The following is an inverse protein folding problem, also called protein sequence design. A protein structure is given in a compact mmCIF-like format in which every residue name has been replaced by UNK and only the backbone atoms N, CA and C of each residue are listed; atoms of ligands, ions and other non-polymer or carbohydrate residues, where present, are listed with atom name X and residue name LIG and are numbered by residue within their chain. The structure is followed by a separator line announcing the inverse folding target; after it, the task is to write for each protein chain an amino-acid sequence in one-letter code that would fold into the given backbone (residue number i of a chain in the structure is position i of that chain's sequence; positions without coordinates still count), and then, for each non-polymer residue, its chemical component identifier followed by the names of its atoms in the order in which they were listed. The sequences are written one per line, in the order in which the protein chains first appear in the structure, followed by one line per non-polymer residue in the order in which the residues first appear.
data_IF_830718720435
#
_entry.id   IF_830718720435
#
_cell.length_a   1.000
_cell.length_b   1.000
_cell.length_c   1.000
_cell.angle_alpha   90.00
_cell.angle_beta   90.00
_cell.angle_gamma   90.00
#
_symmetry.space_group_name_H-M   'P 1'
#
loop_
_entity.id
_entity.type
_entity.pdbx_description
1 polymer ?
#
# COMPACT_ATOMS: atom_id res chain seq x y z
N UNK A 1 6.21 18.14 -12.02
CA UNK A 1 6.88 17.08 -11.75
C UNK A 1 6.71 15.83 -11.57
N UNK A 2 7.17 14.52 -11.46
CA UNK A 2 6.46 13.59 -10.81
C UNK A 2 7.83 12.91 -10.30
N UNK A 3 7.76 12.60 -8.88
CA UNK A 3 8.46 11.89 -8.16
C UNK A 3 7.86 10.94 -7.99
N UNK A 4 8.84 9.71 -7.59
CA UNK A 4 8.91 8.12 -7.53
C UNK A 4 10.08 7.52 -6.73
N UNK A 5 10.97 8.21 -6.35
CA UNK A 5 12.04 7.87 -5.67
C UNK A 5 12.12 7.57 -4.36
N UNK A 6 10.90 7.34 -3.73
CA UNK A 6 11.02 6.91 -2.13
C UNK A 6 10.82 8.62 -1.63
N UNK A 7 10.16 8.34 -0.32
CA UNK A 7 9.42 9.38 0.78
C UNK A 7 10.59 10.50 0.94
N UNK A 8 11.85 9.82 1.27
CA UNK A 8 13.15 10.79 1.90
C UNK A 8 13.39 11.85 0.86
N UNK A 9 13.76 11.28 -0.34
CA UNK A 9 13.83 11.97 -1.30
C UNK A 9 12.49 12.86 -1.95
N UNK A 10 11.41 12.46 -1.66
CA UNK A 10 10.46 13.60 -2.00
C UNK A 10 10.50 14.51 -0.88
N UNK A 11 10.80 14.41 0.26
CA UNK A 11 10.68 15.34 1.56
C UNK A 11 11.92 15.97 1.35
N UNK A 12 12.95 15.85 0.30
CA UNK A 12 14.21 16.71 0.34
C UNK A 12 13.80 17.57 -0.58
N UNK A 13 13.18 17.13 -1.69
CA UNK A 13 13.35 18.06 -2.58
C UNK A 13 11.79 18.64 -3.64
N UNK A 14 10.70 18.11 -2.94
CA UNK A 14 9.44 18.30 -3.73
C UNK A 14 9.05 19.65 -3.10
N UNK A 15 9.45 20.07 -2.14
CA UNK A 15 9.38 21.51 -1.73
C UNK A 15 10.13 22.54 -2.30
N UNK A 16 11.67 22.09 -3.02
CA UNK A 16 12.33 23.21 -3.72
C UNK A 16 11.30 23.23 -5.11
N UNK A 17 11.61 22.39 -5.81
CA UNK A 17 11.16 22.29 -7.13
C UNK A 17 9.74 22.47 -6.82
N UNK A 18 8.77 22.57 -6.23
CA UNK A 18 7.27 23.32 -5.79
C UNK A 18 7.63 24.76 -6.08
N UNK A 19 8.59 25.44 -5.17
CA UNK A 19 9.01 26.31 -4.77
C UNK A 19 9.55 27.24 -6.68
N UNK A 20 9.89 26.38 -6.89
CA UNK A 20 10.60 26.81 -8.48
C UNK A 20 9.41 27.18 -9.61
N UNK A 21 7.91 26.82 -9.04
CA UNK A 21 7.63 26.95 -10.07
C UNK A 21 6.47 25.87 -10.18
N UNK A 22 7.00 24.62 -10.13
CA UNK A 22 6.25 23.74 -10.90
C UNK A 22 5.44 22.72 -10.20
N UNK A 23 4.57 22.12 -10.50
CA UNK A 23 3.44 21.30 -9.73
C UNK A 23 4.12 20.04 -9.47
N UNK A 24 4.46 19.62 -8.49
CA UNK A 24 4.77 18.20 -8.03
C UNK A 24 4.11 17.29 -7.62
N UNK A 25 3.85 16.31 -8.22
CA UNK A 25 3.28 14.84 -8.50
C UNK A 25 3.97 14.01 -8.08
N UNK A 26 3.84 13.37 -6.67
CA UNK A 26 4.53 12.31 -5.85
C UNK A 26 3.46 11.29 -5.50
N UNK A 27 4.62 10.59 -5.74
CA UNK A 27 3.81 9.14 -5.95
C UNK A 27 4.19 8.12 -4.29
N UNK A 28 4.99 8.84 -3.40
CA UNK A 28 5.77 8.23 -2.01
C UNK A 28 4.57 8.33 -1.65
N UNK A 29 4.45 8.02 -0.18
CA UNK A 29 3.93 8.11 1.43
C UNK A 29 3.64 9.33 1.79
N UNK A 30 5.02 9.98 1.52
CA UNK A 30 5.70 11.67 1.81
C UNK A 30 4.52 12.51 2.55
N UNK A 31 3.50 12.70 1.19
CA UNK A 31 2.70 13.95 1.95
C UNK A 31 1.14 13.69 2.08
N UNK A 32 1.16 12.04 2.18
CA UNK A 32 -0.28 11.54 1.71
C UNK A 32 -1.54 12.33 2.85
N UNK A 33 -0.85 12.20 3.83
CA UNK A 33 -1.71 13.04 5.06
C UNK A 33 -1.31 14.09 5.56
N UNK A 34 -0.55 15.41 4.76
CA UNK A 34 -0.41 16.26 5.34
C UNK A 34 -1.53 16.94 4.20
N UNK A 35 -2.37 17.93 5.60
CA UNK A 35 -3.33 18.73 5.82
C UNK A 35 -3.66 19.47 4.16
N UNK A 36 -2.37 20.25 3.73
CA UNK A 36 -2.22 21.25 3.02
C UNK A 36 -1.51 20.46 1.43
N UNK A 37 -1.77 19.38 1.55
CA UNK A 37 -1.69 18.49 0.39
C UNK A 37 -2.50 17.87 0.03
N UNK A 38 -3.23 17.64 -1.66
CA UNK A 38 -4.41 17.21 -1.89
C UNK A 38 -3.94 15.74 -2.30
N UNK A 39 -4.73 14.68 -1.75
CA UNK A 39 -4.63 13.38 -2.03
C UNK A 39 -5.14 12.93 -2.94
N UNK A 40 -5.14 12.50 -4.18
CA UNK A 40 -6.04 12.58 -5.63
C UNK A 40 -5.98 11.46 -6.24
N UNK A 41 -7.82 10.95 -6.25
CA UNK A 41 -8.07 9.61 -7.45
C UNK A 41 -8.92 10.56 -8.29
N UNK A 42 -8.58 10.86 -9.62
CA UNK A 42 -8.93 12.01 -10.39
C UNK A 42 -10.64 11.66 -10.85
N UNK A 43 -10.89 10.12 -10.50
CA UNK A 43 -12.42 9.99 -11.13
C UNK A 43 -12.83 9.99 -9.63
N UNK A 44 -12.41 10.23 -8.58
CA UNK A 44 -13.34 10.18 -7.50
C UNK A 44 -13.22 11.47 -6.42
N UNK A 45 -12.18 12.55 -7.04
CA UNK A 45 -12.21 13.37 -5.96
C UNK A 45 -11.09 14.98 -6.78
N UNK A 46 -11.19 14.75 -8.52
CA UNK A 46 -10.80 15.62 -8.40
C UNK A 46 -10.50 16.82 -8.81
N UNK A 47 -11.84 17.43 -7.85
CA UNK A 47 -11.83 18.94 -7.55
C UNK A 47 -11.54 19.57 -6.71
N UNK A 48 -10.32 18.32 -5.60
CA UNK A 48 -9.60 18.46 -4.86
C UNK A 48 -7.95 19.20 -5.33
N UNK A 49 -7.95 19.14 -6.84
CA UNK A 49 -6.95 20.45 -7.67
C UNK A 49 -7.30 21.58 -7.78
N UNK A 50 -8.29 21.96 -7.63
CA UNK A 50 -8.73 23.25 -7.46
C UNK A 50 -7.94 24.25 -6.53
N UNK A 51 -7.43 23.41 -5.01
CA UNK A 51 -5.97 23.80 -4.23
C UNK A 51 -5.21 23.43 -4.18
N UNK A 52 -4.06 23.67 -4.22
CA UNK A 52 -2.49 23.03 -4.01
C UNK A 52 -1.93 24.11 -3.33
N UNK A 53 -2.02 24.62 -2.24
CA UNK A 53 -1.32 25.31 -1.73
C UNK A 53 0.18 25.28 -1.24
N UNK A 54 1.01 24.05 -1.39
CA UNK A 54 2.45 23.14 -1.21
C UNK A 54 2.81 23.01 -2.75
N UNK A 55 2.13 23.48 -3.81
CA UNK A 55 2.81 23.26 -5.57
C UNK A 55 2.87 21.35 -5.41
N UNK A 56 2.19 20.78 -4.41
CA UNK A 56 2.00 19.04 -4.51
C UNK A 56 1.15 18.19 -4.31
N UNK A 57 1.19 17.79 -5.31
CA UNK A 57 0.06 16.65 -5.33
C UNK A 57 0.26 15.09 -4.96
N UNK A 58 0.01 14.84 -3.96
CA UNK A 58 0.12 13.21 -3.03
C UNK A 58 -1.01 12.03 -4.06
N UNK A 59 0.08 10.66 -4.47
CA UNK A 59 -1.24 10.20 -5.19
C UNK A 59 -0.93 8.69 -4.25
N UNK A 60 -2.14 8.01 -4.03
CA UNK A 60 -2.38 7.27 -3.37
C UNK A 60 -1.70 5.78 -3.24
N UNK A 61 -1.49 5.72 -2.02
CA UNK A 61 -1.67 3.80 -1.87
C UNK A 61 -1.93 3.30 -3.29
N UNK A 62 -1.56 1.71 -3.80
CA UNK A 62 -1.94 1.77 -4.66
C UNK A 62 -3.40 0.59 -3.99
N UNK A 63 -3.43 -0.02 -3.37
CA UNK A 63 -4.72 -0.40 -2.64
C UNK A 63 -5.79 0.22 -2.40
N UNK A 64 -5.61 1.41 -1.97
CA UNK A 64 -6.62 2.47 -1.66
C UNK A 64 -7.20 3.05 -3.26
N UNK A 65 -5.96 3.46 -4.00
CA UNK A 65 -6.66 3.80 -5.09
C UNK A 65 -7.24 3.05 -6.26
N UNK A 66 -7.15 1.45 -6.27
CA UNK A 66 -8.04 0.53 -7.17
C UNK A 66 -8.76 0.47 -6.29
N UNK A 67 -9.86 0.45 -5.07
CA UNK A 67 -10.76 0.43 -4.24
C UNK A 67 -11.49 1.53 -4.23
N UNK A 68 -11.20 3.19 -4.51
CA UNK A 68 -12.29 4.64 -4.30
C UNK A 68 -12.67 4.86 -5.23
N UNK A 69 -12.72 3.98 -6.83
CA UNK A 69 -13.82 4.18 -7.85
C UNK A 69 -14.87 3.84 -8.09
N UNK A 70 -14.62 2.41 -6.67
CA UNK A 70 -15.86 1.66 -7.02
C UNK A 70 -16.23 1.96 -5.69
N UNK A 71 -16.37 2.54 -4.46
CA UNK A 71 -16.38 3.08 -3.31
C UNK A 71 -17.11 4.37 -3.46
N UNK A 72 -16.53 5.55 -3.85
CA UNK A 72 -17.69 7.00 -4.20
C UNK A 72 -18.79 6.25 -4.59
N UNK A 73 -19.08 5.55 -5.92
CA UNK A 73 -20.73 5.76 -6.44
C UNK A 73 -21.49 4.82 -5.25
N UNK A 74 -21.05 4.03 -4.66
CA UNK A 74 -21.72 3.47 -4.03
C UNK A 74 -22.04 4.34 -2.39
N UNK A 75 -21.01 4.89 -1.64
CA UNK A 75 -21.02 6.10 -1.07
C UNK A 75 -22.36 7.18 -1.33
N UNK A 76 -22.50 7.63 -2.74
CA UNK A 76 -23.19 8.51 -3.09
C UNK A 76 -24.96 7.90 -3.57
N UNK A 77 -25.07 6.62 -3.52
CA UNK A 77 -26.12 5.93 -4.10
C UNK A 77 -26.75 5.77 -2.47
N UNK A 78 -25.74 5.27 -1.58
CA UNK A 78 -26.47 4.45 -0.37
C UNK A 78 -25.87 5.17 1.15
N UNK A 79 -24.95 6.09 1.04
CA UNK A 79 -24.14 5.93 2.15
C UNK A 79 -23.32 4.89 2.72
N UNK A 80 -21.88 5.30 3.16
CA UNK A 80 -20.72 4.47 3.09
C UNK A 80 -20.65 4.45 4.33
N UNK A 81 -21.07 3.37 5.35
CA UNK A 81 -20.44 3.55 6.60
C UNK A 81 -19.61 2.82 7.36
N UNK A 82 -19.44 1.52 6.35
CA UNK A 82 -18.08 0.99 7.08
C UNK A 82 -17.78 -0.21 5.92
N UNK A 83 -16.41 0.13 5.74
CA UNK A 83 -15.20 -0.54 4.74
C UNK A 83 -14.77 -1.84 5.74
N UNK A 84 -14.78 -3.03 5.01
CA UNK A 84 -14.26 -4.04 5.89
C UNK A 84 -13.24 -4.70 4.23
N UNK A 85 -12.17 -4.89 4.09
CA UNK A 85 -11.23 -5.42 2.78
C UNK A 85 -10.22 -6.14 3.22
N UNK A 86 -10.21 -7.38 2.40
CA UNK A 86 -9.16 -8.13 2.26
C UNK A 86 -8.67 -7.83 1.03
N UNK A 87 -6.72 -7.35 0.64
CA UNK A 87 -6.39 -7.91 0.00
C UNK A 87 -5.32 -8.77 -0.58
N UNK A 88 -5.08 -8.81 -1.91
CA UNK A 88 -3.87 -10.21 -2.57
C UNK A 88 -3.01 -9.22 -2.85
N UNK A 89 -1.98 -9.06 -2.55
CA UNK A 89 -0.85 -8.38 -3.03
C UNK A 89 0.30 -8.60 -3.07
N UNK A 90 0.49 -8.87 -4.82
CA UNK A 90 2.45 -9.16 -4.98
C UNK A 90 2.99 -8.84 -4.68
N UNK A 91 4.12 -9.44 -4.62
CA UNK A 91 5.66 -9.55 -3.73
C UNK A 91 6.51 -8.30 -4.53
N UNK A 92 5.97 -8.44 -5.47
CA UNK A 92 6.27 -6.55 -6.93
C UNK A 92 6.14 -5.55 -5.97
N UNK A 93 4.95 -5.25 -4.92
CA UNK A 93 4.46 -4.41 -4.48
C UNK A 93 5.48 -3.95 -3.38
N UNK A 94 6.69 -5.18 -3.06
CA UNK A 94 7.50 -4.85 -1.92
C UNK A 94 9.13 -4.65 -3.06
N UNK A 95 8.77 -4.28 -4.10
CA UNK A 95 9.80 -4.03 -4.79
C UNK A 95 10.95 -5.15 -5.32
N UNK A 96 12.15 -4.76 -5.62
CA UNK A 96 12.86 -5.83 -6.72
C UNK A 96 13.37 -6.98 -5.71
N UNK A 97 13.55 -6.19 -4.64
CA UNK A 97 14.45 -7.55 -3.19
C UNK A 97 13.23 -8.39 -3.10
N UNK A 98 12.14 -8.11 -2.79
CA UNK A 98 10.77 -8.80 -2.83
C UNK A 98 10.12 -9.69 -4.00
N UNK A 99 10.94 -9.59 -4.77
CA UNK A 99 10.73 -10.43 -6.06
C UNK A 99 11.79 -11.09 -6.51
N UNK A 100 12.72 -11.09 -5.95
CA UNK A 100 14.55 -11.75 -5.72
C UNK A 100 14.28 -12.74 -4.77
N UNK A 101 13.68 -12.64 -3.57
CA UNK A 101 13.25 -13.55 -2.13
C UNK A 101 11.89 -14.65 -2.53
N UNK A 102 11.16 -14.19 -3.35
CA UNK A 102 10.08 -15.13 -3.74
C UNK A 102 11.27 -15.93 -4.92
N UNK A 103 11.39 -15.66 -5.86
CA UNK A 103 12.36 -16.46 -6.80
C UNK A 103 13.64 -17.31 -6.32
N UNK A 104 14.20 -16.70 -5.08
CA UNK A 104 15.13 -17.46 -4.55
C UNK A 104 15.04 -19.05 -4.09
N UNK A 105 13.25 -17.98 -3.10
CA UNK A 105 12.79 -19.42 -2.51
C UNK A 105 11.96 -20.92 -3.46
N UNK A 106 11.51 -20.20 -4.17
CA UNK A 106 11.09 -21.42 -5.52
C UNK A 106 12.74 -22.20 -5.83
N UNK A 107 13.58 -21.81 -6.07
CA UNK A 107 14.36 -21.93 -6.62
C UNK A 107 15.02 -23.30 -5.61
N UNK A 108 15.12 -22.70 -4.66
CA UNK A 108 15.26 -23.86 -3.32
C UNK A 108 14.64 -24.88 -2.73
N UNK A 109 13.26 -24.86 -3.15
CA UNK A 109 12.16 -25.72 -3.24
C UNK A 109 12.22 -26.68 -4.75
N UNK A 110 12.21 -25.90 -5.30
CA UNK A 110 11.77 -26.55 -6.54
C UNK A 110 12.58 -27.94 -6.89
N UNK A 111 11.81 -29.16 -6.93
CA UNK A 111 12.14 -30.40 -6.95
C UNK A 111 12.25 -30.85 -5.76
N UNK A 112 11.65 -30.52 -4.48
CA UNK A 112 11.99 -31.16 -3.26
C UNK A 112 10.37 -31.95 -3.47
N UNK A 113 10.72 -33.17 -2.95
CA UNK A 113 9.60 -34.38 -2.77
C UNK A 113 8.39 -33.79 -1.60
N UNK A 114 9.29 -33.15 -0.52
CA UNK A 114 8.13 -33.01 0.61
C UNK A 114 7.36 -31.99 0.31
N UNK A 115 7.45 -31.63 -1.26
CA UNK A 115 6.09 -29.69 -1.70
C UNK A 115 5.08 -31.01 -0.98
N UNK A 116 4.97 -32.26 -1.56
CA UNK A 116 3.36 -32.44 -1.31
C UNK A 116 2.85 -32.65 0.37
N UNK A 117 3.97 -32.13 1.16
CA UNK A 117 3.77 -32.48 2.69
C UNK A 117 3.28 -31.16 3.52
N UNK A 118 3.24 -30.36 2.79
CA UNK A 118 3.32 -28.83 3.02
C UNK A 118 1.98 -28.79 2.55
N UNK A 119 0.98 -29.64 2.13
CA UNK A 119 -0.33 -29.92 3.05
C UNK A 119 -0.99 -29.74 4.36
N UNK A 120 0.22 -30.23 4.88
CA UNK A 120 -0.55 -31.21 5.92
C UNK A 120 0.71 -30.47 7.15
N UNK A 121 1.75 -29.98 7.08
CA UNK A 121 2.61 -29.57 7.59
C UNK A 121 3.62 -28.37 6.76
N UNK A 122 3.60 -26.65 7.40
CA UNK A 122 3.94 -25.58 6.78
C UNK A 122 5.63 -25.70 6.79
N UNK A 123 6.02 -26.69 7.83
CA UNK A 123 7.02 -26.44 8.13
C UNK A 123 8.44 -27.70 6.99
N UNK A 124 7.09 -28.74 6.49
CA UNK A 124 7.74 -29.54 5.92
C UNK A 124 9.43 -29.69 4.41
N UNK A 125 9.11 -28.19 4.05
CA UNK A 125 10.32 -27.60 3.45
C UNK A 125 10.81 -26.65 3.50
N UNK A 126 12.46 -26.64 4.23
CA UNK A 126 13.16 -25.59 4.25
C UNK A 126 13.59 -24.61 3.38
N UNK A 127 12.76 -23.61 3.24
CA UNK A 127 13.45 -22.17 2.26
C UNK A 127 14.42 -21.06 3.13
N UNK A 128 15.03 -20.94 2.07
CA UNK A 128 16.04 -19.68 2.54
C UNK A 128 15.04 -18.86 3.09
N UNK A 129 15.35 -17.37 4.30
CA UNK A 129 14.77 -16.28 4.89
C UNK A 129 15.22 -15.57 3.98
N UNK A 130 14.52 -14.52 3.60
CA UNK A 130 15.05 -13.52 3.47
C UNK A 130 14.90 -11.88 4.16
N UNK A 131 15.68 -11.13 3.62
CA UNK A 131 15.35 -9.78 4.64
C UNK A 131 13.61 -8.84 4.40
N UNK A 132 13.17 -9.37 3.47
CA UNK A 132 11.62 -8.51 3.12
C UNK A 132 10.50 -8.82 3.38
N UNK A 133 10.59 -10.09 3.98
CA UNK A 133 9.00 -10.72 4.50
C UNK A 133 9.59 -11.41 5.51
N UNK A 134 8.58 -11.35 6.43
CA UNK A 134 8.70 -11.90 8.22
C UNK A 134 8.41 -13.48 7.97
N UNK A 135 7.89 -14.36 6.73
CA UNK A 135 8.18 -15.47 6.72
C UNK A 135 8.21 -15.57 5.18
N UNK A 136 8.07 -16.82 5.02
CA UNK A 136 8.25 -17.81 3.55
C UNK A 136 7.47 -16.93 2.52
N UNK A 137 7.74 -16.62 1.68
CA UNK A 137 6.51 -16.27 1.30
C UNK A 137 6.13 -17.41 -0.35
N UNK A 138 7.13 -18.10 -0.59
CA UNK A 138 7.29 -19.07 -1.64
C UNK A 138 6.05 -20.53 -1.06
N UNK A 139 4.82 -20.84 -1.95
CA UNK A 139 4.00 -21.63 -1.68
C UNK A 139 3.03 -21.19 -0.34
N UNK A 140 2.93 -20.27 -0.15
CA UNK A 140 2.40 -19.96 0.84
C UNK A 140 1.74 -18.34 0.33
N UNK A 141 0.81 -17.73 1.67
CA UNK A 141 0.01 -16.46 1.67
C UNK A 141 0.43 -15.97 2.62
N UNK A 142 0.97 -14.98 3.08
CA UNK A 142 1.19 -13.75 4.46
C UNK A 142 0.18 -12.81 4.55
N UNK A 143 -0.56 -12.81 5.32
CA UNK A 143 -1.67 -12.21 6.25
C UNK A 143 -0.53 -11.17 6.51
N UNK A 144 0.45 -10.59 5.93
CA UNK A 144 0.95 -9.55 6.81
C UNK A 144 2.09 -8.06 5.88
N UNK A 145 1.29 -7.68 5.29
CA UNK A 145 1.82 -6.77 4.06
C UNK A 145 2.36 -5.26 4.88
N UNK A 146 3.55 -5.15 5.09
CA UNK A 146 4.51 -3.81 5.19
C UNK A 146 4.82 -4.60 7.13
N UNK A 147 4.97 -3.52 7.46
CA UNK A 147 5.36 -3.89 9.18
C UNK A 147 4.62 -3.32 10.42
N UNK A 148 3.97 -4.37 11.57
CA UNK A 148 2.96 -3.82 12.48
C UNK A 148 3.60 -2.29 12.88
N UNK A 149 2.42 -1.41 12.93
CA UNK A 149 2.81 -0.36 13.99
C UNK A 149 2.89 -0.44 15.36
N UNK A 150 3.33 0.29 16.27
CA UNK A 150 3.98 0.04 17.46
C UNK A 150 2.94 1.27 17.88
N UNK A 151 1.53 1.37 17.88
CA UNK A 151 0.52 2.26 18.45
C UNK A 151 -0.56 2.24 18.97
N UNK A 152 -0.60 0.23 19.31
CA UNK A 152 -1.52 -0.57 19.86
C UNK A 152 -2.70 -0.64 19.39
N UNK A 153 -3.08 -0.31 17.91
CA UNK A 153 -4.07 -0.22 16.87
C UNK A 153 -3.76 -1.96 16.32
N UNK A 154 -3.03 -2.69 16.25
CA UNK A 154 -2.21 -3.92 16.18
C UNK A 154 -2.09 -4.09 14.37
N UNK A 155 -2.24 -2.99 13.66
CA UNK A 155 -2.10 -3.18 12.24
C UNK A 155 -1.06 -2.68 11.77
N UNK A 156 -1.32 -3.28 10.74
CA UNK A 156 0.16 -3.08 9.51
C UNK A 156 0.15 -1.15 9.39
N UNK A 157 1.27 -0.70 8.30
CA UNK A 157 1.34 0.45 7.87
C UNK A 157 0.78 0.06 7.00
N UNK A 158 0.35 -0.85 6.27
CA UNK A 158 -0.03 -0.89 4.75
C UNK A 158 -1.62 -0.60 5.30
N UNK A 159 -2.27 -1.25 6.22
CA UNK A 159 -3.68 -1.25 6.52
C UNK A 159 -3.81 0.17 7.07
N UNK A 160 -3.08 0.44 7.94
CA UNK A 160 -3.27 2.11 8.24
C UNK A 160 -3.13 3.11 7.00
N UNK A 161 -2.62 2.86 5.96
CA UNK A 161 -2.70 3.70 4.70
C UNK A 161 -4.11 3.37 4.26
N UNK A 162 -4.33 2.21 4.19
CA UNK A 162 -5.90 1.84 3.37
C UNK A 162 -6.90 2.89 4.31
N UNK A 163 -7.18 2.00 5.57
CA UNK A 163 -7.91 3.52 6.57
C UNK A 163 -7.56 4.87 5.97
N UNK A 164 -6.32 5.35 6.50
CA UNK A 164 -6.36 6.81 6.53
C UNK A 164 -6.26 7.56 5.03
N UNK A 165 -6.05 7.04 3.82
CA UNK A 165 -6.21 7.40 2.57
C UNK A 165 -7.90 7.36 2.33
N UNK A 166 -8.20 6.14 2.57
CA UNK A 166 -9.78 5.90 2.29
C UNK A 166 -10.45 7.28 2.85
N UNK A 167 -10.64 7.40 4.03
CA UNK A 167 -11.45 8.91 4.71
C UNK A 167 -10.64 10.16 3.92
N UNK A 168 -9.48 10.06 3.69
CA UNK A 168 -9.12 11.60 3.46
C UNK A 168 -9.87 11.99 1.80
N UNK A 169 -9.50 10.99 0.71
CA UNK A 169 -10.05 10.75 -0.27
C UNK A 169 -11.52 11.02 -0.75
N UNK A 170 -12.14 10.06 0.19
CA UNK A 170 -13.95 10.00 0.26
C UNK A 170 -14.39 11.32 0.68
N UNK A 171 -13.27 11.96 1.98
CA UNK A 171 -14.19 13.15 2.50
C UNK A 171 -15.01 12.68 3.42
N UNK A 172 -14.76 11.16 4.12
CA UNK A 172 -15.37 10.35 5.39
C UNK A 172 -14.62 10.30 6.39
N UNK A 173 -14.41 11.37 7.44
CA UNK A 173 -13.37 11.39 8.39
C UNK A 173 -13.60 10.07 9.24
N UNK A 174 -14.98 9.94 9.87
CA UNK A 174 -15.70 8.87 10.70
C UNK A 174 -15.32 7.71 10.11
N UNK A 175 -15.47 7.49 8.74
CA UNK A 175 -15.68 6.04 8.83
C UNK A 175 -14.80 4.86 8.86
N UNK A 176 -15.60 3.90 9.17
CA UNK A 176 -14.68 2.56 9.91
C UNK A 176 -14.31 2.05 9.12
N UNK A 177 -12.98 1.59 9.08
CA UNK A 177 -12.23 0.79 7.76
C UNK A 177 -11.40 -0.30 9.20
N UNK A 178 -11.79 -1.40 8.32
CA UNK A 178 -10.63 -2.98 8.90
C UNK A 178 -10.49 -3.05 7.83
N UNK A 179 -8.62 -3.41 7.64
CA UNK A 179 -8.10 -3.73 6.64
C UNK A 179 -7.35 -5.51 6.98
N UNK A 180 -7.05 -5.89 6.01
CA UNK A 180 -6.19 -7.31 6.13
C UNK A 180 -5.19 -7.10 4.73
N UNK A 181 -4.12 -6.97 4.77
CA UNK A 181 -3.51 -6.43 3.49
C UNK A 181 -2.92 -8.26 3.81
N UNK A 182 -2.76 -8.78 2.92
CA UNK A 182 -2.21 -9.97 2.29
C UNK A 182 -0.81 -10.02 1.12
N UNK A 183 0.32 -10.62 1.37
CA UNK A 183 0.91 -10.69 0.22
C UNK A 183 1.02 -12.13 -0.35
N UNK A 184 0.66 -11.99 -1.75
CA UNK A 184 1.06 -13.59 -2.18
C UNK A 184 2.17 -13.44 -3.51
N UNK A 185 2.62 -14.43 -3.83
CA UNK A 185 3.43 -14.48 -4.83
C UNK A 185 3.47 -13.67 -5.95
#
# INVERSE_FOLDING_TARGET
ALFSAGGATSKALAPTVAAAGATVIDNSSAWRMDPDVPLVVPEVNADALGSIPKGIVANPNCTTMAAMPVLKPLDQAAGLRRLVVSTYQAVSGAGLAGVSELADQIRAGAGDDALTDLTFDGGAVTLPSGPKFASTIAFNVLPLAGSIVDDGSEETDEEQKLRNESRKILGLPDLAVSGTCVRVP
#
